data_IF_905443949909
#
_entry.id   IF_905443949909
#
_cell.length_a   1.000
_cell.length_b   1.000
_cell.length_c   1.000
_cell.angle_alpha   90.00
_cell.angle_beta   90.00
_cell.angle_gamma   90.00
#
_symmetry.space_group_name_H-M   'P 1'
#
loop_
_entity.id
_entity.type
_entity.pdbx_description
1 polymer ?
#
# COMPACT_ATOMS: atom_id res chain seq x y z
N UNK A 1 21.12 -1.06 5.57
CA UNK A 1 21.93 -1.78 3.99
C UNK A 1 21.97 -2.85 4.22
N UNK A 2 20.88 -3.87 3.98
CA UNK A 2 20.30 -5.15 3.36
C UNK A 2 21.13 -5.72 2.57
N UNK A 3 22.16 -6.51 3.19
CA UNK A 3 23.05 -7.25 2.17
C UNK A 3 22.25 -8.22 1.37
N UNK A 4 21.86 -7.49 0.20
CA UNK A 4 21.18 -8.51 -1.37
C UNK A 4 22.81 -9.75 -1.37
N UNK A 5 22.62 -10.97 -0.50
CA UNK A 5 22.82 -12.11 -0.66
C UNK A 5 23.48 -12.13 -2.42
N UNK A 6 24.62 -12.21 -2.55
CA UNK A 6 25.05 -12.35 -3.99
C UNK A 6 25.09 -13.94 -4.13
N UNK A 7 23.51 -13.84 -5.02
CA UNK A 7 23.17 -15.54 -5.43
C UNK A 7 24.26 -15.40 -6.62
N UNK A 8 24.98 -16.38 -7.14
CA UNK A 8 25.21 -16.92 -8.19
C UNK A 8 24.62 -17.32 -9.18
N UNK A 9 25.55 -17.18 -10.64
CA UNK A 9 24.81 -16.36 -11.60
C UNK A 9 23.52 -17.40 -12.02
N UNK A 10 22.47 -17.25 -11.98
CA UNK A 10 21.01 -17.77 -12.62
C UNK A 10 20.35 -16.78 -13.13
N UNK A 11 20.40 -16.93 -14.76
CA UNK A 11 19.43 -16.50 -15.58
C UNK A 11 18.54 -15.59 -14.98
N UNK A 12 18.45 -14.48 -15.59
CA UNK A 12 17.51 -13.73 -15.34
C UNK A 12 16.84 -14.19 -16.95
N UNK A 13 15.68 -14.89 -16.81
CA UNK A 13 14.33 -14.67 -17.94
C UNK A 13 13.94 -13.82 -17.51
N UNK A 14 13.09 -12.66 -18.29
CA UNK A 14 12.79 -11.73 -17.94
C UNK A 14 10.89 -12.44 -17.34
N UNK A 15 10.53 -11.89 -16.34
CA UNK A 15 9.05 -11.96 -16.31
C UNK A 15 8.37 -11.57 -17.17
N UNK A 16 7.66 -12.71 -17.94
CA UNK A 16 7.33 -11.57 -19.65
C UNK A 16 5.42 -11.35 -18.48
N UNK A 17 5.16 -10.23 -17.85
CA UNK A 17 4.21 -10.41 -17.60
C UNK A 17 3.09 -9.90 -18.79
N UNK A 18 2.30 -10.62 -18.86
CA UNK A 18 1.80 -10.12 -20.08
C UNK A 18 -0.01 -9.92 -19.43
N UNK A 19 -0.23 -10.31 -18.25
CA UNK A 19 -1.83 -9.62 -17.38
C UNK A 19 -1.46 -9.82 -16.11
N UNK A 20 -1.61 -8.47 -15.68
CA UNK A 20 -1.68 -8.04 -13.93
C UNK A 20 -2.83 -7.99 -14.03
N UNK A 21 -3.56 -8.57 -12.02
CA UNK A 21 -4.38 -7.97 -11.82
C UNK A 21 -3.97 -7.51 -10.75
N UNK A 22 -4.37 -6.22 -10.36
CA UNK A 22 -4.07 -5.13 -8.99
C UNK A 22 -5.50 -5.48 -8.35
N UNK A 23 -5.73 -6.37 -6.97
CA UNK A 23 -6.56 -5.95 -6.11
C UNK A 23 -6.72 -4.55 -5.06
N UNK A 24 -7.86 -4.07 -4.78
CA UNK A 24 -7.43 -2.72 -4.04
C UNK A 24 -6.62 -1.38 -5.19
N UNK A 25 -7.00 -1.95 -6.43
CA UNK A 25 -6.58 -1.03 -7.17
C UNK A 25 -7.13 0.67 -7.31
N UNK A 26 -8.04 1.21 -6.59
CA UNK A 26 -8.69 2.04 -6.03
C UNK A 26 -8.29 3.00 -5.09
N UNK A 27 -7.85 2.04 -4.71
CA UNK A 27 -6.72 2.34 -2.97
C UNK A 27 -5.86 3.36 -3.32
N UNK A 28 -5.54 4.04 -2.22
CA UNK A 28 -4.31 5.14 -1.82
C UNK A 28 -2.61 4.21 -2.72
N UNK A 29 -2.40 3.24 -1.87
CA UNK A 29 -1.28 2.74 -2.78
C UNK A 29 -1.24 1.91 -4.19
N UNK A 30 -2.36 1.41 -4.11
CA UNK A 30 -2.84 0.71 -5.30
C UNK A 30 -3.48 1.67 -6.60
N UNK A 31 -3.80 2.89 -6.67
CA UNK A 31 -3.55 3.34 -7.40
C UNK A 31 -2.19 3.84 -8.25
N UNK A 32 -1.49 4.16 -7.02
CA UNK A 32 0.15 4.70 -7.68
C UNK A 32 0.56 3.89 -8.40
N UNK A 33 0.50 2.07 -7.88
CA UNK A 33 0.93 1.64 -8.05
C UNK A 33 0.84 1.06 -9.76
N UNK A 34 -0.44 1.33 -10.20
CA UNK A 34 -1.22 0.97 -11.19
C UNK A 34 -0.38 1.99 -12.15
N UNK A 35 -0.58 3.30 -11.93
CA UNK A 35 -0.13 4.03 -12.66
C UNK A 35 1.54 4.16 -12.88
N UNK A 36 2.42 3.79 -11.96
CA UNK A 36 3.86 3.15 -12.48
C UNK A 36 3.44 2.11 -13.16
N UNK A 37 3.05 1.08 -12.81
CA UNK A 37 2.94 -0.23 -13.69
C UNK A 37 2.92 0.08 -15.19
N UNK A 38 1.72 1.00 -15.70
CA UNK A 38 1.42 1.16 -17.03
C UNK A 38 2.03 2.00 -17.43
N UNK A 39 2.96 2.95 -17.50
CA UNK A 39 4.03 4.05 -17.76
C UNK A 39 5.38 3.11 -17.82
N UNK A 40 5.70 2.01 -16.93
CA UNK A 40 6.72 1.44 -17.59
C UNK A 40 6.41 0.06 -18.19
N UNK A 41 5.54 -0.46 -18.57
CA UNK A 41 4.75 -1.22 -19.37
C UNK A 41 3.65 -1.54 -19.99
N UNK A 42 3.69 -0.44 -20.96
CA UNK A 42 2.95 0.01 -21.87
C UNK A 42 2.11 -0.92 -22.89
N UNK A 43 2.02 -2.08 -22.75
CA UNK A 43 1.93 -2.54 -23.59
C UNK A 43 1.49 -4.10 -22.48
N UNK A 44 1.45 -4.21 -21.52
CA UNK A 44 0.65 -5.29 -20.51
C UNK A 44 -0.65 -4.95 -20.32
N UNK A 45 -1.41 -6.19 -20.27
CA UNK A 45 -2.93 -6.07 -19.82
C UNK A 45 -2.92 -5.36 -18.14
N UNK A 46 -3.85 -4.21 -17.96
CA UNK A 46 -4.15 -4.78 -16.60
C UNK A 46 -5.48 -4.32 -15.83
N UNK A 47 -6.00 -5.27 -14.98
CA UNK A 47 -7.17 -5.37 -14.51
C UNK A 47 -6.98 -4.40 -13.00
N UNK A 48 -7.55 -3.64 -12.97
CA UNK A 48 -8.01 -3.00 -11.41
C UNK A 48 -9.47 -3.55 -10.67
N UNK A 49 -8.65 -4.50 -9.83
CA UNK A 49 -10.07 -4.99 -8.92
C UNK A 49 -10.15 -4.51 -8.02
N UNK A 50 -11.58 -3.93 -7.65
CA UNK A 50 -11.24 -3.24 -5.96
C UNK A 50 -13.40 -2.92 -6.01
N UNK A 51 -12.92 -3.11 -4.50
CA UNK A 51 -14.77 -3.77 -4.27
C UNK A 51 -15.46 -2.02 -3.87
N UNK A 52 -14.60 -0.68 -3.98
CA UNK A 52 -14.87 0.50 -3.54
C UNK A 52 -15.43 0.47 -2.19
N UNK A 53 -15.08 0.27 -1.20
CA UNK A 53 -15.44 0.52 -0.15
C UNK A 53 -14.97 1.94 0.42
N UNK A 54 -14.77 2.86 2.07
CA UNK A 54 -14.87 3.39 1.84
C UNK A 54 -13.47 4.50 1.26
N UNK A 55 -12.76 3.47 1.42
CA UNK A 55 -11.43 4.14 1.13
C UNK A 55 -10.96 4.24 -0.57
N UNK A 56 -11.66 3.23 -1.15
CA UNK A 56 -11.46 2.84 -2.54
C UNK A 56 -12.03 3.97 -3.61
N UNK A 57 -11.80 4.93 -4.66
CA UNK A 57 -11.91 5.86 -5.39
C UNK A 57 -11.52 5.90 -6.75
N UNK A 58 -12.44 4.81 -7.30
CA UNK A 58 -12.50 4.90 -9.16
C UNK A 58 -11.94 6.54 -9.59
N UNK A 59 -12.71 7.02 -9.26
CA UNK A 59 -12.03 8.46 -9.83
C UNK A 59 -10.30 8.94 -10.34
N UNK A 60 -9.73 8.24 -9.35
CA UNK A 60 -8.39 8.13 -9.33
C UNK A 60 -7.69 7.52 -10.47
N UNK A 61 -8.09 6.28 -10.96
CA UNK A 61 -8.17 5.67 -12.17
C UNK A 61 -8.84 6.45 -13.31
N UNK A 62 -9.60 7.00 -13.37
CA UNK A 62 -10.78 7.57 -14.05
C UNK A 62 -10.17 8.25 -15.71
N UNK A 63 -8.71 8.80 -15.62
CA UNK A 63 -7.73 8.81 -16.61
C UNK A 63 -7.46 7.81 -17.50
N UNK A 64 -6.90 6.70 -16.99
CA UNK A 64 -6.32 5.49 -17.35
C UNK A 64 -7.39 4.89 -18.38
N UNK A 65 -8.26 4.49 -17.39
CA UNK A 65 -9.95 4.20 -17.64
C UNK A 65 -9.93 4.67 -18.94
N UNK A 66 -10.19 5.94 -19.27
CA UNK A 66 -10.73 6.36 -20.46
C UNK A 66 -9.43 6.14 -21.83
N UNK A 67 -8.47 6.03 -21.35
CA UNK A 67 -7.24 6.20 -22.20
C UNK A 67 -7.24 4.83 -22.80
N UNK A 68 -8.07 3.99 -22.13
CA UNK A 68 -8.21 2.14 -22.42
C UNK A 68 -6.98 1.69 -22.24
N UNK A 69 -6.11 2.03 -20.98
CA UNK A 69 -4.76 1.48 -20.86
C UNK A 69 -4.82 0.62 -19.59
N UNK A 70 -6.37 0.51 -19.07
CA UNK A 70 -6.97 -0.65 -17.90
C UNK A 70 -8.17 -1.13 -17.77
N UNK A 71 -8.29 -2.65 -17.36
CA UNK A 71 -9.43 -2.72 -17.34
C UNK A 71 -10.15 -2.62 -15.92
N UNK A 72 -11.57 -1.97 -15.27
CA UNK A 72 -11.61 -2.30 -13.94
C UNK A 72 -12.80 -3.31 -13.88
N UNK A 73 -12.69 -3.99 -12.74
CA UNK A 73 -13.64 -4.99 -12.26
C UNK A 73 -14.47 -4.35 -10.67
N UNK A 74 -15.46 -4.01 -10.43
CA UNK A 74 -15.57 -4.12 -9.17
C UNK A 74 -16.24 -5.12 -8.73
N UNK A 75 -15.43 -5.47 -7.63
CA UNK A 75 -16.01 -6.79 -6.57
C UNK A 75 -15.08 -7.08 -5.38
N UNK A 76 -15.85 -7.68 -4.75
CA UNK A 76 -14.99 -8.50 -3.48
C UNK A 76 -13.94 -9.34 -3.44
N UNK A 77 -13.02 -8.90 -2.81
CA UNK A 77 -11.71 -10.59 -2.93
C UNK A 77 -12.67 -11.53 -2.36
N UNK A 78 -13.58 -11.64 -1.45
CA UNK A 78 -13.89 -12.51 -0.93
C UNK A 78 -14.71 -13.35 -2.09
N UNK A 79 -15.13 -12.61 -3.11
CA UNK A 79 -16.49 -13.49 -3.97
C UNK A 79 -15.03 -13.91 -5.11
N UNK A 80 -15.35 -15.47 -4.83
CA UNK A 80 -14.20 -16.82 -5.13
C UNK A 80 -15.04 -16.87 -6.82
N UNK A 81 -16.09 -16.90 -6.74
CA UNK A 81 -16.61 -16.66 -8.28
C UNK A 81 -16.19 -15.53 -8.89
N UNK A 82 -16.49 -13.84 -8.68
CA UNK A 82 -15.90 -13.14 -9.46
C UNK A 82 -14.61 -13.23 -9.93
N UNK A 83 -13.30 -13.29 -8.77
CA UNK A 83 -12.28 -13.67 -8.22
C UNK A 83 -12.01 -14.42 -9.46
N UNK A 84 -12.50 -15.92 -9.73
CA UNK A 84 -11.96 -17.12 -10.50
C UNK A 84 -12.14 -16.34 -11.80
N UNK A 85 -13.33 -16.04 -12.28
CA UNK A 85 -14.12 -15.96 -13.27
C UNK A 85 -13.26 -14.44 -14.26
N UNK A 86 -12.49 -13.40 -12.91
CA UNK A 86 -11.81 -12.13 -13.40
C UNK A 86 -10.07 -12.95 -14.10
N UNK A 87 -9.50 -13.90 -13.10
CA UNK A 87 -7.92 -14.71 -13.23
C UNK A 87 -8.67 -15.05 -14.87
N UNK A 88 -9.43 -15.96 -15.22
CA UNK A 88 -9.99 -16.66 -16.41
C UNK A 88 -10.05 -15.76 -17.32
N UNK A 89 -10.84 -14.84 -17.07
CA UNK A 89 -10.98 -13.80 -18.68
C UNK A 89 -10.08 -13.09 -18.95
N UNK A 90 -9.39 -13.00 -17.90
CA UNK A 90 -8.01 -11.95 -18.63
C UNK A 90 -6.63 -12.46 -18.64
N UNK A 91 -6.22 -13.67 -18.54
CA UNK A 91 -5.45 -14.50 -18.66
C UNK A 91 -4.32 -14.41 -18.03
N UNK A 92 -4.95 -13.64 -16.41
CA UNK A 92 -3.98 -13.15 -15.88
C UNK A 92 -2.82 -14.14 -15.09
N UNK A 93 -1.72 -13.66 -15.63
CA UNK A 93 -0.38 -14.24 -14.85
C UNK A 93 0.42 -14.20 -13.70
N UNK A 94 0.02 -12.46 -13.72
CA UNK A 94 0.45 -11.99 -11.87
C UNK A 94 -0.91 -11.24 -11.48
N UNK A 95 -0.55 -11.30 -10.24
CA UNK A 95 -1.38 -10.03 -8.88
C UNK A 95 -0.39 -10.25 -8.05
N UNK A 96 -0.85 -9.00 -7.90
CA UNK A 96 -0.82 -8.14 -6.87
C UNK A 96 -1.67 -7.54 -5.53
N UNK A 97 -1.64 -7.91 -4.93
CA UNK A 97 -2.92 -7.88 -3.55
C UNK A 97 -2.16 -6.45 -2.87
N UNK A 98 -3.39 -5.03 -3.09
CA UNK A 98 -2.91 -4.07 -2.05
C UNK A 98 -4.68 -4.11 -0.81
N UNK A 99 -5.30 -5.18 -1.65
CA UNK A 99 -6.83 -4.98 -1.01
C UNK A 99 -6.57 -5.19 0.38
N UNK A 100 -7.07 -4.26 1.15
CA UNK A 100 -7.27 -4.73 2.73
C UNK A 100 -7.68 -3.65 3.50
N UNK A 101 -8.39 -4.19 4.34
CA UNK A 101 -8.90 -3.08 5.76
C UNK A 101 -7.57 -2.63 6.15
N UNK A 102 -7.22 -1.47 6.41
CA UNK A 102 -6.26 -0.84 7.19
C UNK A 102 -6.15 0.25 8.16
N UNK A 103 -6.95 0.65 8.72
CA UNK A 103 -7.53 1.49 9.72
C UNK A 103 -7.22 0.83 10.76
N UNK A 104 -5.93 1.17 11.72
CA UNK A 104 -5.77 0.58 12.74
C UNK A 104 -7.01 1.10 13.83
N UNK A 105 -7.08 1.91 14.12
CA UNK A 105 -8.49 2.42 15.16
C UNK A 105 -9.83 1.56 14.83
N UNK A 106 -10.32 1.44 13.92
CA UNK A 106 -11.05 1.10 13.31
C UNK A 106 -10.77 -0.52 13.46
N UNK A 107 -10.09 -1.24 13.59
CA UNK A 107 -9.13 -2.66 13.67
C UNK A 107 -9.56 -2.81 15.28
N UNK A 108 -9.66 -1.69 16.54
CA UNK A 108 -10.08 -1.91 17.68
C UNK A 108 -11.70 -2.35 17.54
N UNK A 109 -12.66 -1.41 17.25
CA UNK A 109 -13.73 -1.33 17.68
C UNK A 109 -14.57 -2.28 16.58
N UNK A 110 -13.98 -2.76 15.79
CA UNK A 110 -14.63 -3.43 14.43
C UNK A 110 -13.91 -4.75 13.67
N UNK A 111 -13.53 -5.35 14.57
CA UNK A 111 -12.26 -6.68 14.06
C UNK A 111 -12.55 -7.24 13.16
N UNK A 112 -13.98 -7.89 12.47
CA UNK A 112 -14.69 -8.72 11.77
C UNK A 112 -14.40 -8.54 10.58
N UNK A 113 -14.22 -6.98 10.15
CA UNK A 113 -13.94 -6.72 8.49
C UNK A 113 -12.78 -7.15 7.97
N UNK A 114 -12.06 -6.75 9.38
CA UNK A 114 -9.79 -7.30 8.74
C UNK A 114 -10.36 -8.70 8.65
N UNK A 115 -10.65 -9.35 9.73
CA UNK A 115 -10.50 -10.87 9.72
C UNK A 115 -11.70 -11.60 8.43
N UNK A 116 -12.47 -10.57 8.03
CA UNK A 116 -12.69 -10.94 6.64
C UNK A 116 -12.31 -10.37 5.81
N UNK A 117 -11.47 -9.17 5.25
CA UNK A 117 -11.03 -9.00 4.40
C UNK A 117 -9.77 -9.25 4.33
N UNK A 118 -8.53 -9.21 5.50
CA UNK A 118 -7.44 -9.61 5.28
C UNK A 118 -7.06 -11.16 5.22
N UNK A 119 -7.73 -12.06 6.08
CA UNK A 119 -7.66 -13.62 6.26
C UNK A 119 -8.14 -14.13 5.00
N UNK A 120 -9.64 -14.14 5.20
CA UNK A 120 -10.64 -14.41 3.94
C UNK A 120 -10.62 -14.27 2.53
N UNK A 121 -10.09 -13.22 2.79
CA UNK A 121 -10.25 -12.53 1.36
C UNK A 121 -9.03 -12.71 0.38
N UNK A 122 -7.72 -12.89 1.02
CA UNK A 122 -6.00 -13.15 0.77
C UNK A 122 -6.25 -15.10 0.56
N UNK A 123 -6.64 -15.71 1.30
CA UNK A 123 -7.31 -16.76 1.47
C UNK A 123 -7.95 -17.40 0.00
N UNK A 124 -8.87 -16.64 -0.45
CA UNK A 124 -9.82 -16.87 -1.65
C UNK A 124 -9.30 -16.75 -2.76
N UNK A 125 -8.25 -15.38 -3.10
CA UNK A 125 -7.31 -14.97 -4.03
C UNK A 125 -5.87 -16.10 -3.89
N UNK A 126 -5.34 -16.75 -3.40
CA UNK A 126 -4.67 -17.82 -3.37
C UNK A 126 -5.35 -19.08 -3.49
N UNK A 127 -6.63 -19.66 -3.33
CA UNK A 127 -7.00 -20.72 -3.91
C UNK A 127 -7.36 -20.45 -5.16
N UNK A 128 -8.21 -19.10 -5.12
CA UNK A 128 -8.12 -19.16 -7.43
C UNK A 128 -6.78 -19.11 -7.55
N UNK A 129 -5.88 -18.06 -7.68
CA UNK A 129 -4.51 -18.09 -8.29
C UNK A 129 -4.10 -19.67 -8.27
N UNK A 130 -3.80 -20.44 -7.23
CA UNK A 130 -3.55 -21.90 -7.34
C UNK A 130 -4.18 -22.63 -8.23
N UNK A 131 -5.78 -22.41 -8.41
CA UNK A 131 -6.37 -23.45 -9.18
C UNK A 131 -6.60 -22.93 -10.67
N UNK A 132 -6.11 -21.69 -10.85
CA UNK A 132 -5.50 -21.15 -12.19
C UNK A 132 -4.59 -21.27 -13.09
N UNK A 133 -3.62 -21.17 -11.73
CA UNK A 133 -1.91 -21.40 -12.81
C UNK A 133 -1.52 -23.17 -12.46
N UNK A 134 -1.16 -23.19 -11.29
CA UNK A 134 -0.79 -24.79 -10.85
C UNK A 134 -1.90 -26.05 -11.19
N UNK A 135 -3.14 -25.74 -11.36
CA UNK A 135 -3.98 -26.87 -11.97
C UNK A 135 -4.30 -26.57 -13.39
N UNK A 136 -4.51 -25.54 -13.16
CA UNK A 136 -5.29 -24.87 -14.79
C UNK A 136 -4.27 -24.48 -15.94
N UNK A 137 -3.31 -23.34 -16.14
CA UNK A 137 -2.61 -22.73 -17.18
C UNK A 137 -1.17 -23.53 -17.13
N UNK A 138 -0.74 -24.21 -15.73
CA UNK A 138 0.30 -24.53 -15.76
C UNK A 138 1.93 -23.20 -16.23
N UNK A 139 1.31 -22.19 -16.40
CA UNK A 139 2.34 -21.12 -16.45
C UNK A 139 3.55 -20.42 -15.59
N UNK A 140 4.18 -19.68 -16.09
CA UNK A 140 4.88 -19.05 -15.45
C UNK A 140 3.94 -17.77 -14.78
N UNK A 141 4.16 -17.48 -13.20
CA UNK A 141 3.06 -17.00 -12.67
C UNK A 141 3.88 -16.32 -11.05
N UNK A 142 2.92 -15.13 -11.01
CA UNK A 142 3.85 -14.47 -9.24
C UNK A 142 2.18 -14.02 -8.60
N UNK A 143 2.04 -14.43 -7.39
CA UNK A 143 1.51 -13.95 -6.30
C UNK A 143 2.31 -12.98 -5.45
N UNK A 144 1.91 -11.59 -5.81
CA UNK A 144 2.95 -10.87 -4.50
C UNK A 144 1.89 -9.69 -3.55
N UNK A 145 2.13 -10.31 -2.83
CA UNK A 145 1.47 -9.87 -1.41
C UNK A 145 2.31 -8.29 -0.55
N UNK A 146 1.52 -7.40 -0.33
CA UNK A 146 1.50 -6.28 0.05
C UNK A 146 0.97 -6.42 1.72
N UNK A 147 2.26 -6.04 2.49
CA UNK A 147 1.79 -6.33 3.96
C UNK A 147 2.28 -4.82 4.41
N UNK A 148 2.30 -4.98 5.75
CA UNK A 148 3.52 -4.03 6.36
C UNK A 148 4.26 -4.07 7.65
N UNK A 149 5.37 -3.16 7.75
CA UNK A 149 6.15 -3.04 9.32
C UNK A 149 5.65 -3.79 10.33
N UNK A 150 4.23 -3.28 10.40
CA UNK A 150 3.41 -3.14 11.91
C UNK A 150 3.53 -4.59 12.44
N UNK A 151 3.22 -5.30 11.32
CA UNK A 151 3.44 -7.41 11.60
C UNK A 151 4.79 -7.75 12.81
N UNK A 152 5.89 -6.52 12.44
CA UNK A 152 6.81 -6.53 13.53
C UNK A 152 6.82 -6.35 15.18
N UNK A 153 5.97 -5.32 15.27
CA UNK A 153 5.54 -4.80 16.61
C UNK A 153 5.72 -3.30 16.28
N UNK A 154 6.76 -3.17 17.17
CA UNK A 154 7.01 -2.03 18.20
C UNK A 154 8.53 -2.20 18.31
N UNK A 155 9.13 -0.68 17.86
CA UNK A 155 10.54 -0.48 18.19
C UNK A 155 11.01 0.21 19.44
N UNK A 156 11.76 0.18 19.79
CA UNK A 156 12.60 1.03 20.91
C UNK A 156 13.29 1.81 20.57
N UNK A 157 13.41 3.33 20.46
CA UNK A 157 14.06 4.34 19.92
C UNK A 157 15.83 4.17 19.46
N UNK A 158 16.22 3.08 20.22
CA UNK A 158 17.78 2.98 19.88
C UNK A 158 17.66 1.17 19.21
N UNK A 159 16.20 0.86 19.21
CA UNK A 159 16.51 -0.66 18.30
C UNK A 159 16.77 -0.50 16.97
N UNK A 160 17.63 -1.30 16.12
CA UNK A 160 17.81 -1.43 14.76
C UNK A 160 16.13 -1.40 13.85
N UNK A 161 16.63 -0.73 13.03
CA UNK A 161 15.09 -1.42 12.24
C UNK A 161 15.19 -2.52 11.92
N UNK A 162 13.72 -3.18 11.57
CA UNK A 162 13.41 -4.19 11.38
C UNK A 162 13.91 -5.10 10.05
N UNK A 163 14.32 -6.02 10.03
CA UNK A 163 14.77 -7.00 9.10
C UNK A 163 13.71 -8.07 9.03
N UNK A 164 13.73 -8.44 7.51
CA UNK A 164 13.02 -10.18 7.54
C UNK A 164 12.57 -11.19 8.09
N UNK A 165 14.01 -11.40 9.00
CA UNK A 165 14.08 -12.37 9.59
C UNK A 165 13.43 -12.22 11.25
N UNK A 166 13.50 -10.87 11.42
CA UNK A 166 12.42 -10.71 12.60
C UNK A 166 11.03 -11.27 12.99
N UNK A 167 10.93 -11.59 14.27
CA UNK A 167 9.60 -12.58 14.61
C UNK A 167 8.39 -11.50 14.64
N UNK A 168 7.11 -12.20 14.40
CA UNK A 168 6.40 -11.14 14.20
C UNK A 168 5.55 -11.11 15.70
N UNK A 169 5.66 -10.21 15.90
CA UNK A 169 4.85 -9.56 17.11
C UNK A 169 3.32 -8.10 17.25
N UNK A 170 2.44 -8.37 15.97
CA UNK A 170 1.35 -7.76 16.20
C UNK A 170 0.79 -7.21 17.24
N UNK A 171 0.59 -6.06 17.27
CA UNK A 171 0.03 -5.14 18.54
C UNK A 171 -1.30 -4.84 18.44
N UNK A 172 -1.93 -4.69 17.25
CA UNK A 172 -2.94 -4.48 17.08
C UNK A 172 -4.30 -5.57 15.84
N UNK A 173 -5.43 -5.21 16.20
CA UNK A 173 -6.40 -6.29 15.46
C UNK A 173 -5.96 -6.54 14.01
N UNK A 174 -5.52 -5.13 13.36
CA UNK A 174 -5.59 -4.88 11.71
C UNK A 174 -3.76 -5.53 11.47
N UNK A 175 -2.90 -5.61 12.60
CA UNK A 175 -1.47 -5.72 12.27
C UNK A 175 -1.74 -7.31 12.38
N UNK A 176 -2.39 -7.77 13.48
CA UNK A 176 -2.63 -9.68 13.69
C UNK A 176 -3.27 -10.28 12.47
N UNK A 177 -3.77 -9.23 11.55
CA UNK A 177 -4.78 -10.08 10.60
C UNK A 177 -4.02 -10.16 8.97
N UNK A 178 -2.87 -9.03 8.82
CA UNK A 178 -2.07 -8.70 8.20
C UNK A 178 -1.06 -9.64 8.49
N UNK A 179 -0.28 -10.28 9.82
CA UNK A 179 0.54 -11.18 10.03
C UNK A 179 -0.41 -12.90 9.60
N UNK A 180 -1.49 -12.93 9.67
CA UNK A 180 -1.98 -14.03 9.76
C UNK A 180 -2.14 -14.07 8.28
N UNK A 181 -2.13 -13.47 7.40
CA UNK A 181 -1.89 -12.86 5.91
C UNK A 181 -1.16 -13.58 5.35
N UNK A 182 0.14 -13.21 5.68
CA UNK A 182 1.48 -13.34 5.22
C UNK A 182 1.88 -14.60 5.39
N UNK A 183 1.25 -15.22 6.68
CA UNK A 183 1.61 -16.76 7.13
C UNK A 183 0.82 -17.87 6.11
N UNK A 184 -0.40 -17.06 5.36
CA UNK A 184 -1.03 -17.80 4.48
C UNK A 184 -0.29 -17.85 3.28
N UNK A 185 0.12 -16.64 2.72
CA UNK A 185 0.64 -16.48 1.29
C UNK A 185 2.31 -17.70 1.39
N UNK A 186 3.12 -17.94 2.88
CA UNK A 186 3.62 -18.36 3.09
C UNK A 186 3.93 -19.70 2.75
N UNK A 187 2.38 -20.26 3.46
CA UNK A 187 2.26 -21.67 3.69
C UNK A 187 1.48 -22.44 1.89
N UNK A 188 1.64 -21.28 0.77
CA UNK A 188 0.86 -21.58 -0.15
C UNK A 188 1.96 -21.85 -0.94
N UNK A 189 3.16 -21.35 -0.36
CA UNK A 189 4.34 -21.45 -1.66
C UNK A 189 4.75 -23.18 -1.07
N UNK A 190 4.45 -23.41 0.34
CA UNK A 190 6.00 -24.03 0.69
C UNK A 190 4.98 -25.54 0.55
N UNK A 191 3.40 -25.39 0.24
CA UNK A 191 1.89 -26.63 0.68
C UNK A 191 2.18 -26.83 -0.81
N UNK A 192 2.06 -25.81 -1.57
CA UNK A 192 1.72 -26.15 -3.08
C UNK A 192 2.45 -25.60 -4.27
N UNK A 193 3.74 -24.95 -3.72
CA UNK A 193 4.44 -24.56 -4.69
C UNK A 193 3.97 -23.54 -5.49
N UNK A 194 2.98 -22.53 -4.81
CA UNK A 194 2.32 -21.18 -5.76
C UNK A 194 4.12 -20.27 -5.55
N UNK A 195 3.78 -19.58 -6.80
CA UNK A 195 5.19 -18.52 -7.03
C UNK A 195 4.87 -17.09 -6.02
N UNK A 196 5.34 -17.22 -4.54
CA UNK A 196 5.01 -15.64 -4.52
C UNK A 196 5.55 -15.05 -3.71
N UNK A 197 5.57 -14.19 -3.45
CA UNK A 197 6.66 -12.75 -2.50
C UNK A 197 5.79 -12.45 -2.11
N UNK A 198 6.38 -11.59 -0.74
CA UNK A 198 5.87 -10.70 0.32
C UNK A 198 6.51 -9.79 0.50
N UNK A 199 5.62 -8.22 0.51
CA UNK A 199 6.92 -7.42 0.75
C UNK A 199 5.95 -6.83 2.63
N UNK A 200 6.87 -6.04 3.24
CA UNK A 200 6.38 -5.50 4.08
C UNK A 200 7.04 -3.98 4.09
N UNK A 201 5.99 -2.30 4.41
CA UNK A 201 6.25 -1.52 3.89
C UNK A 201 5.93 -0.99 5.06
N UNK A 202 6.65 0.41 5.44
CA UNK A 202 6.54 1.09 6.24
C UNK A 202 5.20 2.55 5.43
N UNK A 203 5.35 3.32 6.81
CA UNK A 203 4.22 4.66 6.32
C UNK A 203 4.64 5.12 4.81
N UNK A 204 3.32 4.99 3.82
CA UNK A 204 3.51 5.40 2.54
C UNK A 204 2.89 6.94 2.59
N UNK A 205 3.50 8.02 2.35
CA UNK A 205 2.92 9.36 1.37
C UNK A 205 2.45 9.86 -0.16
N UNK A 206 1.93 10.27 -0.71
CA UNK A 206 2.14 10.99 -2.06
C UNK A 206 0.86 11.20 -2.53
N UNK A 207 0.68 10.97 -4.12
CA UNK A 207 -0.51 11.72 -4.25
C UNK A 207 -2.01 10.33 -4.10
N UNK A 208 -3.00 10.62 -3.81
CA UNK A 208 -4.69 9.75 -3.57
C UNK A 208 -4.48 9.27 -2.27
N UNK A 209 -3.69 9.77 -1.52
CA UNK A 209 -3.82 9.30 -0.05
C UNK A 209 -4.67 9.78 0.81
N UNK A 210 -5.41 8.71 0.98
CA UNK A 210 -6.89 9.02 1.80
C UNK A 210 -6.78 10.14 2.71
N UNK A 211 -7.77 11.21 2.73
CA UNK A 211 -7.91 12.09 4.21
C UNK A 211 -7.92 12.20 5.18
N UNK A 212 -8.15 10.78 6.01
CA UNK A 212 -8.22 10.34 7.36
C UNK A 212 -6.80 10.07 7.83
N UNK A 213 -6.04 10.20 6.59
CA UNK A 213 -4.30 9.58 7.28
C UNK A 213 -3.90 11.05 7.68
N UNK A 214 -2.90 10.92 8.51
CA UNK A 214 -1.88 12.30 9.29
C UNK A 214 -1.50 12.96 7.79
N UNK A 215 -0.73 13.16 7.04
CA UNK A 215 -0.49 13.88 6.39
C UNK A 215 -1.74 14.79 5.54
N UNK A 216 -2.44 13.51 4.70
CA UNK A 216 -3.77 14.83 4.03
C UNK A 216 -4.49 15.34 4.67
N UNK A 217 -4.73 14.68 6.29
CA UNK A 217 -5.46 14.97 7.04
C UNK A 217 -5.29 16.77 7.84
N UNK A 218 -4.09 16.96 8.01
CA UNK A 218 -3.15 18.11 8.04
C UNK A 218 -3.44 18.94 7.19
N UNK A 219 -3.04 18.60 6.08
CA UNK A 219 -3.10 19.75 5.05
C UNK A 219 -4.32 20.30 4.51
N UNK A 220 -5.49 19.52 4.82
CA UNK A 220 -6.94 19.57 4.31
C UNK A 220 -7.11 20.61 5.52
N UNK A 221 -7.27 20.37 7.06
CA UNK A 221 -7.16 20.99 7.93
C UNK A 221 -6.33 22.56 8.31
N UNK A 222 -5.23 22.53 7.71
CA UNK A 222 -4.46 23.81 6.96
C UNK A 222 -5.82 24.98 6.17
N UNK A 223 -5.97 24.45 5.40
CA UNK A 223 -6.09 24.57 4.38
C UNK A 223 -7.99 25.48 4.72
N UNK A 224 -8.76 24.69 5.79
CA UNK A 224 -10.00 24.48 6.16
C UNK A 224 -9.67 25.86 7.41
N UNK A 225 -8.34 25.82 8.14
CA UNK A 225 -8.66 26.58 9.17
C UNK A 225 -8.45 25.76 10.56
N UNK A 226 -9.37 24.23 10.66
CA UNK A 226 -9.06 23.33 11.05
C UNK A 226 -8.07 23.00 12.73
N UNK A 227 -8.28 22.67 13.49
CA UNK A 227 -6.91 21.98 14.53
C UNK A 227 -6.48 20.87 14.20
N UNK A 228 -5.41 20.74 14.29
CA UNK A 228 -4.44 19.77 13.78
C UNK A 228 -3.98 18.99 15.26
N UNK A 229 -4.97 17.77 15.18
CA UNK A 229 -4.66 16.75 16.52
C UNK A 229 -3.31 16.50 16.12
N UNK A 230 -2.42 16.34 17.33
CA UNK A 230 -1.12 15.60 17.73
C UNK A 230 -1.66 14.92 18.56
N UNK A 231 -1.51 13.70 18.89
CA UNK A 231 -1.61 12.43 19.73
C UNK A 231 -0.65 12.20 20.91
N UNK A 232 -0.47 12.05 22.33
CA UNK A 232 0.08 12.42 23.32
C UNK A 232 1.23 13.58 23.12
N UNK A 233 2.46 13.72 23.34
CA UNK A 233 3.44 14.67 22.76
C UNK A 233 3.54 14.56 21.50
N UNK A 234 3.35 14.07 20.87
CA UNK A 234 4.13 13.77 19.67
C UNK A 234 5.45 13.57 18.57
N UNK A 235 6.07 12.33 19.78
CA UNK A 235 7.44 12.23 19.50
C UNK A 235 7.31 10.51 18.50
N UNK A 236 5.88 10.03 18.55
CA UNK A 236 5.91 9.25 17.82
C UNK A 236 6.84 8.53 16.58
N UNK A 237 7.75 8.28 16.74
CA UNK A 237 8.44 8.19 15.24
C UNK A 237 7.91 6.71 14.22
N UNK A 238 7.89 7.50 12.97
CA UNK A 238 7.86 6.88 11.74
C UNK A 238 8.43 7.25 10.33
N UNK A 239 9.14 5.84 9.83
CA UNK A 239 9.53 5.79 8.59
C UNK A 239 8.46 5.82 7.45
N UNK A 240 9.06 7.06 6.83
CA UNK A 240 8.28 7.89 5.78
C UNK A 240 8.60 7.41 3.89
N UNK A 241 7.95 6.74 3.84
CA UNK A 241 7.98 5.91 2.27
C UNK A 241 7.47 6.84 0.99
N UNK A 242 7.80 7.06 0.02
CA UNK A 242 7.32 7.70 -0.92
C UNK A 242 6.28 7.18 -1.80
N UNK A 243 5.17 6.94 -1.69
CA UNK A 243 4.31 5.76 -2.81
C UNK A 243 4.84 5.66 -3.97
N UNK A 244 5.46 6.16 -5.09
CA UNK A 244 6.49 5.45 -6.43
C UNK A 244 7.44 5.28 -5.96
N UNK A 245 7.68 5.11 -4.80
CA UNK A 245 9.36 4.79 -4.59
C UNK A 245 8.82 3.08 -4.09
N UNK A 246 8.24 3.08 -3.31
CA UNK A 246 7.48 1.34 -3.17
C UNK A 246 6.31 0.36 -4.34
N UNK A 247 6.14 1.73 -5.63
CA UNK A 247 5.96 1.01 -6.35
C UNK A 247 6.71 0.04 -7.47
N UNK A 248 8.06 0.93 -7.42
CA UNK A 248 9.44 0.78 -7.82
C UNK A 248 10.05 -0.39 -7.32
N UNK A 249 10.12 -0.39 -5.66
CA UNK A 249 10.11 -1.37 -4.76
C UNK A 249 9.98 -2.84 -5.18
N UNK A 250 8.11 -3.25 -5.33
CA UNK A 250 7.11 -4.11 -5.49
C UNK A 250 7.95 -4.16 -7.20
N UNK A 251 7.75 -3.60 -7.98
CA UNK A 251 8.18 -3.78 -9.48
C UNK A 251 9.36 -4.51 -9.50
N UNK A 252 10.66 -4.52 -8.51
CA UNK A 252 11.67 -4.77 -8.07
C UNK A 252 11.57 -6.21 -7.98
N UNK A 253 11.00 -6.23 -6.71
CA UNK A 253 10.51 -7.40 -6.10
C UNK A 253 10.16 -8.82 -7.27
N UNK A 254 9.39 -8.17 -7.85
CA UNK A 254 8.16 -8.82 -9.19
C UNK A 254 9.23 -9.12 -9.78
N UNK A 255 10.43 -8.66 -10.80
CA UNK A 255 10.80 -8.69 -11.52
C UNK A 255 12.36 -9.51 -11.23
N UNK A 256 13.23 -9.36 -9.83
CA UNK A 256 14.13 -9.88 -9.43
C UNK A 256 14.37 -10.82 -8.29
N UNK A 257 13.00 -10.80 -7.34
CA UNK A 257 12.94 -11.62 -6.09
C UNK A 257 12.71 -12.61 -6.57
N UNK A 258 13.08 -13.39 -4.86
CA UNK A 258 13.05 -14.98 -4.96
C UNK A 258 11.43 -15.50 -4.64
N UNK A 259 10.87 -16.19 -5.23
CA UNK A 259 9.61 -17.00 -5.06
C UNK A 259 9.85 -17.59 -3.41
N UNK A 260 8.79 -17.40 -2.61
CA UNK A 260 8.50 -17.49 -1.46
C UNK A 260 9.31 -16.29 0.10
N UNK A 261 10.16 -15.48 -0.63
CA UNK A 261 10.70 -14.74 0.62
C UNK A 261 9.69 -13.37 0.58
N UNK A 262 10.39 -12.86 1.18
CA UNK A 262 10.11 -11.46 2.17
C UNK A 262 10.79 -10.57 2.21
N UNK A 263 10.05 -9.25 1.77
CA UNK A 263 11.57 -8.02 1.47
C UNK A 263 10.59 -6.72 2.45
N UNK A 264 11.48 -6.33 2.91
CA UNK A 264 11.21 -4.59 3.58
C UNK A 264 11.59 -3.85 2.60
N UNK A 265 10.46 -2.69 2.80
CA UNK A 265 10.33 -1.82 1.70
C UNK A 265 9.97 -0.50 2.61
N UNK A 266 11.04 0.29 3.04
CA UNK A 266 11.34 1.34 4.05
C UNK A 266 12.05 2.44 2.99
N UNK A 267 11.43 3.42 3.83
CA UNK A 267 12.40 5.09 3.34
C UNK A 267 13.46 5.46 3.71
N UNK A 268 13.57 4.70 4.39
CA UNK A 268 14.78 5.17 5.75
C UNK A 268 14.85 6.37 5.78
N UNK A 269 13.73 7.27 6.32
CA UNK A 269 13.51 8.90 6.32
C UNK A 269 12.06 8.92 7.65
N UNK A 270 13.24 8.51 8.67
CA UNK A 270 12.21 8.72 10.14
C UNK A 270 11.78 9.76 10.25
N UNK A 271 10.56 10.26 10.87
CA UNK A 271 10.28 11.25 11.29
C UNK A 271 9.53 11.45 12.50
N UNK A 272 9.76 11.80 13.95
CA UNK A 272 8.70 12.21 14.64
C UNK A 272 7.20 12.69 14.34
N UNK A 273 6.02 12.70 14.65
CA UNK A 273 4.82 12.92 14.38
C UNK A 273 4.69 14.27 14.46
N UNK A 274 4.92 14.88 15.15
CA UNK A 274 5.09 16.38 15.47
C UNK A 274 6.09 17.19 14.89
N UNK A 275 7.17 16.52 14.31
CA UNK A 275 8.09 17.22 13.24
C UNK A 275 7.46 17.29 11.95
N UNK A 276 6.62 15.93 11.56
CA UNK A 276 6.15 15.99 10.39
C UNK A 276 5.00 17.38 9.95
N UNK A 277 4.22 17.55 11.34
CA UNK A 277 2.82 18.49 11.29
C UNK A 277 3.56 19.81 11.03
N UNK A 278 4.62 20.02 12.00
CA UNK A 278 5.21 21.03 11.93
C UNK A 278 5.63 21.89 10.10
N UNK A 279 6.37 20.37 9.73
CA UNK A 279 7.20 20.88 8.36
C UNK A 279 5.96 21.10 7.43
N UNK A 280 4.60 20.43 7.62
CA UNK A 280 3.24 20.63 6.94
C UNK A 280 2.91 22.13 7.08
N UNK A 281 3.11 23.16 7.92
CA UNK A 281 2.72 24.19 8.14
C UNK A 281 3.62 24.90 7.82
N UNK A 282 4.87 24.27 7.89
CA UNK A 282 5.97 25.46 7.30
C UNK A 282 5.91 25.69 5.54
N UNK A 283 5.57 24.23 4.65
CA UNK A 283 5.73 24.37 3.95
C UNK A 283 4.51 24.97 3.02
N UNK A 284 3.01 25.06 3.68
CA UNK A 284 2.17 25.55 3.56
C UNK A 284 2.28 26.90 3.60
N UNK A 285 3.08 27.63 4.51
CA UNK A 285 2.75 29.07 4.66
C UNK A 285 4.11 29.84 3.54
N UNK A 286 4.83 28.79 3.50
CA UNK A 286 5.67 29.56 2.32
C UNK A 286 5.16 29.41 0.84
N UNK A 287 4.05 28.47 0.58
CA UNK A 287 3.40 28.39 -0.31
C UNK A 287 2.46 29.22 -0.41
N UNK A 288 1.85 29.92 0.42
CA UNK A 288 0.63 30.74 0.24
C UNK A 288 1.78 32.37 0.53
N UNK A 289 2.39 32.38 0.93
CA UNK A 289 3.60 33.81 0.82
C UNK A 289 3.94 33.35 -1.07
N UNK A 290 4.48 32.47 -1.01
CA UNK A 290 4.94 32.20 -2.91
C UNK A 290 3.68 32.31 -3.93
N UNK A 291 2.63 32.18 -3.79
CA UNK A 291 1.36 32.13 -4.21
C UNK A 291 -0.34 32.56 -4.30
N UNK A 292 0.01 33.94 -4.02
CA UNK A 292 -1.12 34.81 -3.72
C UNK A 292 -2.29 34.58 -4.01
N UNK A 293 -2.88 33.75 -5.21
CA UNK A 293 -4.28 33.23 -5.29
C UNK A 293 -4.72 32.31 -4.78
N UNK A 294 -3.97 31.47 -4.14
CA UNK A 294 -3.98 30.36 -2.70
C UNK A 294 -4.86 31.07 -1.99
N UNK A 295 -4.96 32.42 -1.20
CA UNK A 295 -5.38 33.09 -0.35
C UNK A 295 -7.33 33.44 -0.62
N UNK A 296 -6.87 33.65 -1.54
CA UNK A 296 -8.64 33.63 -2.35
C UNK A 296 -9.24 33.10 -2.14
N UNK A 297 -8.32 31.74 -2.43
CA UNK A 297 -9.25 30.27 -2.83
C UNK A 297 -9.16 29.53 -1.62
N UNK A 298 -8.52 29.55 -0.45
CA UNK A 298 -8.31 29.17 0.73
C UNK A 298 -8.83 30.35 2.07
N UNK A 299 -10.08 30.99 2.00
CA UNK A 299 -10.28 32.65 3.08
C UNK A 299 -9.98 31.82 4.34
N UNK A 300 -10.25 30.82 4.47
CA UNK A 300 -10.40 30.26 6.31
C UNK A 300 -8.97 29.88 6.33
N UNK A 301 -7.44 29.67 5.78
CA UNK A 301 -6.40 29.11 6.32
C UNK A 301 -5.52 29.73 6.90
N UNK A 302 -4.66 29.73 7.93
CA UNK A 302 -3.91 30.82 8.54
C UNK A 302 -2.63 31.03 8.07
N UNK A 303 -2.56 30.11 6.97
CA UNK A 303 -0.96 29.96 6.24
C UNK A 303 -1.15 31.13 5.30
N UNK A 304 -2.23 31.73 4.78
CA UNK A 304 -1.85 33.04 4.72
C UNK A 304 -1.39 34.37 5.32
N UNK A 305 -1.05 33.77 6.66
CA UNK A 305 -0.46 35.13 7.50
C UNK A 305 1.08 34.52 8.37
N UNK A 306 1.28 33.28 7.55
CA UNK A 306 2.13 32.72 8.16
C UNK A 306 2.07 31.81 9.76
N UNK A 307 0.36 31.26 9.71
CA UNK A 307 0.94 31.16 11.37
C UNK A 307 -0.58 29.53 11.18
N UNK A 308 0.36 28.91 10.41
CA UNK A 308 -0.15 27.39 10.28
C UNK A 308 -0.20 26.87 11.82
N UNK A 309 0.57 26.85 12.47
CA UNK A 309 1.59 25.93 13.80
C UNK A 309 0.66 26.72 14.62
N UNK A 310 -0.31 27.45 14.61
CA UNK A 310 -1.05 28.07 15.78
C UNK A 310 -2.55 26.87 15.59
N UNK A 311 -2.53 26.16 14.85
CA UNK A 311 -3.53 25.26 14.96
C UNK A 311 -3.34 23.46 15.36
N UNK A 312 -2.21 23.51 15.62
CA UNK A 312 -1.43 22.19 16.55
C UNK A 312 -2.07 22.03 17.64
N UNK A 313 -2.78 21.48 17.95
CA UNK A 313 -3.41 20.65 19.20
C UNK A 313 -2.93 19.36 19.84
N UNK A 314 -2.50 19.27 21.03
CA UNK A 314 -2.10 18.06 22.05
C UNK A 314 -3.52 17.46 22.16
N UNK A 315 -4.18 16.45 21.44
CA UNK A 315 -4.99 15.44 22.39
C UNK A 315 -4.77 14.13 22.80
#
# INVERSE_FOLDING_TARGET
AGRLKAAGTTREAPIMTQSLMVTGAAGFIGANFVYHWIQAHPNDTVVAYDALTYAGNRASLAPLEAAGQLHFVQGDICDSALVNQTLANYDVDTLVHFAAESHVDRSITGPDAFIKTNLVGTHTLLAAARAHWLTGSGRPHRFHHVSTDEVFGSLDREAPAFTEDLRYEPNSPYSASKAGSDHLVRAYHHTYGLEVSTSNCSNNYGPFHFPEKLIPLCLTNILDGRPLPVYGDGTNIRDWLYVVDHARGIERVLNAGIPGETYNIGGNNEWANLAIVELLCDHLDARFASEPNLAARFPKSPAANGESRGLIQFV
#
